data_IF_427475931867
#
_entry.id   IF_427475931867
#
_cell.length_a   1.000
_cell.length_b   1.000
_cell.length_c   1.000
_cell.angle_alpha   90.00
_cell.angle_beta   90.00
_cell.angle_gamma   90.00
#
_symmetry.space_group_name_H-M   'P 1'
#
loop_
_entity.id
_entity.type
_entity.pdbx_description
1 polymer ?
#
# COMPACT_ATOMS: atom_id res chain seq x y z
N UNK A 1 -4.97 0.88 -15.43
CA UNK A 1 -3.83 0.94 -14.26
C UNK A 1 -4.40 1.38 -12.84
N UNK A 2 -4.37 0.53 -12.32
CA UNK A 2 -4.72 1.35 -10.54
C UNK A 2 -3.76 2.46 -9.99
N UNK A 3 -3.97 3.03 -9.35
CA UNK A 3 -3.53 4.51 -8.80
C UNK A 3 -3.06 4.12 -7.34
N UNK A 4 -2.04 4.55 -6.94
CA UNK A 4 -1.92 4.83 -5.44
C UNK A 4 -3.36 4.69 -4.50
N UNK A 5 -4.01 5.88 -5.19
CA UNK A 5 -5.31 5.93 -4.07
C UNK A 5 -6.29 5.06 -4.04
N UNK A 6 -6.16 3.84 -5.53
CA UNK A 6 -6.96 2.60 -5.49
C UNK A 6 -6.01 1.35 -4.35
N UNK A 7 -4.73 1.78 -4.77
CA UNK A 7 -4.07 0.15 -3.99
C UNK A 7 -4.35 0.66 -1.94
N UNK A 8 -4.00 2.08 -2.10
CA UNK A 8 -4.21 2.22 -0.59
C UNK A 8 -5.59 1.83 0.06
N UNK A 9 -7.06 2.78 -0.76
CA UNK A 9 -7.68 1.78 -0.57
C UNK A 9 -8.85 0.24 -0.29
N UNK A 10 -7.88 -0.02 -1.16
CA UNK A 10 -8.03 -1.85 -1.07
C UNK A 10 -7.27 -2.28 -0.09
N UNK A 11 -6.30 -1.79 0.21
CA UNK A 11 -5.21 -1.82 1.67
C UNK A 11 -6.11 -1.39 3.11
N UNK A 12 -6.73 -0.26 2.89
CA UNK A 12 -7.78 0.08 4.27
C UNK A 12 -8.59 -0.79 4.20
N UNK A 13 -9.18 -1.39 3.57
CA UNK A 13 -10.29 -2.25 3.26
C UNK A 13 -9.79 -3.88 3.82
N UNK A 14 -8.66 -4.10 4.17
CA UNK A 14 -8.08 -5.44 4.36
C UNK A 14 -7.83 -6.38 2.70
N UNK A 15 -8.06 -6.02 1.63
CA UNK A 15 -8.03 -6.76 0.47
C UNK A 15 -6.18 -7.25 0.19
N UNK A 16 -5.87 -6.37 1.01
CA UNK A 16 -4.19 -6.46 0.86
C UNK A 16 -3.29 -6.83 1.97
N UNK A 17 -2.42 -7.22 2.14
CA UNK A 17 -1.41 -7.63 3.18
C UNK A 17 -0.17 -6.57 2.42
N UNK A 18 0.96 -6.69 3.55
CA UNK A 18 2.17 -5.41 3.27
C UNK A 18 2.55 -5.94 1.91
N UNK A 19 2.55 -7.78 2.11
CA UNK A 19 3.72 -8.48 1.02
C UNK A 19 2.91 -8.30 -0.71
N UNK A 20 1.67 -8.64 -0.84
CA UNK A 20 0.69 -7.76 -1.46
C UNK A 20 0.61 -6.95 -2.13
N UNK A 21 0.59 -5.63 -1.06
CA UNK A 21 1.35 -4.09 -1.35
C UNK A 21 2.21 -3.88 -2.14
N UNK A 22 3.38 -4.66 -1.78
CA UNK A 22 5.02 -4.85 -2.77
C UNK A 22 4.75 -5.48 -4.02
N UNK A 23 3.73 -5.96 -4.09
CA UNK A 23 3.68 -6.71 -5.77
C UNK A 23 3.70 -5.68 -6.75
N UNK A 24 2.55 -4.05 -6.41
CA UNK A 24 2.16 -3.29 -7.24
C UNK A 24 3.72 -2.22 -7.63
N UNK A 25 4.83 -2.81 -6.95
CA UNK A 25 5.97 -2.01 -6.96
C UNK A 25 7.14 -2.58 -7.69
N UNK A 26 7.18 -1.97 -9.08
CA UNK A 26 6.98 -0.85 -9.35
C UNK A 26 5.86 -0.67 -10.53
N UNK A 27 5.00 -1.23 -10.88
CA UNK A 27 3.96 -1.55 -11.44
C UNK A 27 2.79 -0.97 -11.57
N UNK A 28 2.88 0.21 -10.25
CA UNK A 28 1.22 0.83 -10.11
C UNK A 28 1.81 1.96 -9.12
N UNK A 29 3.24 1.59 -8.51
CA UNK A 29 2.88 2.83 -6.89
C UNK A 29 4.92 1.98 -6.75
N UNK A 30 5.12 3.02 -6.47
CA UNK A 30 6.75 3.35 -5.69
C UNK A 30 6.90 2.59 -4.57
N UNK A 31 8.50 1.95 -4.08
CA UNK A 31 8.74 1.71 -3.10
C UNK A 31 8.46 2.74 -1.90
N UNK A 32 8.40 4.40 -1.61
CA UNK A 32 7.99 4.80 -1.01
C UNK A 32 6.81 5.64 -1.03
N UNK A 33 5.86 5.07 -1.58
CA UNK A 33 4.10 4.86 -2.09
C UNK A 33 3.92 3.34 -0.99
N UNK A 34 4.45 2.55 -1.35
CA UNK A 34 4.07 1.39 -0.21
C UNK A 34 4.48 1.35 1.02
N UNK A 35 5.70 2.05 1.40
CA UNK A 35 6.06 2.54 2.96
C UNK A 35 4.99 3.34 3.34
N UNK A 36 4.09 4.25 2.42
CA UNK A 36 3.63 5.05 3.35
C UNK A 36 1.91 4.12 3.56
N UNK A 37 1.96 3.63 2.43
CA UNK A 37 0.63 2.28 2.93
C UNK A 37 0.79 1.64 4.01
N UNK A 38 1.73 0.69 3.82
CA UNK A 38 2.01 -0.17 5.00
C UNK A 38 2.57 0.46 6.75
N UNK A 39 3.17 1.83 6.57
CA UNK A 39 3.66 2.15 7.83
C UNK A 39 2.62 3.20 8.72
N UNK A 40 1.40 3.17 8.02
CA UNK A 40 0.37 3.94 8.37
C UNK A 40 0.04 4.25 10.04
N UNK A 41 -0.31 3.01 10.61
CA UNK A 41 -0.47 2.59 11.93
C UNK A 41 0.66 1.79 13.11
N UNK A 42 2.03 2.42 12.50
CA UNK A 42 2.80 1.64 13.54
C UNK A 42 3.20 3.18 14.30
N UNK A 43 3.01 4.25 14.39
CA UNK A 43 2.49 5.56 15.14
C UNK A 43 1.47 5.48 16.50
N UNK A 44 0.73 4.55 16.32
CA UNK A 44 0.14 4.83 17.51
C UNK A 44 0.02 3.51 18.36
N UNK A 45 1.28 3.30 19.01
CA UNK A 45 1.26 1.74 19.99
C UNK A 45 1.99 3.02 21.63
#
# INVERSE_FOLDING_TARGET
>A
MFSFSDIKMMYDWGCFTDDQVRIFVPLCITDEEADKIINKDKSAS
#
